data_IF_105419466487
#
_entry.id   IF_105419466487
#
_cell.length_a   1.000
_cell.length_b   1.000
_cell.length_c   1.000
_cell.angle_alpha   90.00
_cell.angle_beta   90.00
_cell.angle_gamma   90.00
#
_symmetry.space_group_name_H-M   'P 1'
#
loop_
_entity.id
_entity.type
_entity.pdbx_description
1 polymer ?
#
# COMPACT_ATOMS: atom_id res chain seq x y z
N UNK A 1 12.54 -8.77 12.91
CA UNK A 1 11.87 -9.55 12.30
C UNK A 1 13.29 -10.38 11.08
N UNK A 2 14.00 -10.60 11.73
CA UNK A 2 15.47 -11.20 11.06
C UNK A 2 15.09 -12.93 10.63
N UNK A 3 14.00 -13.28 11.13
CA UNK A 3 14.07 -15.01 11.00
C UNK A 3 13.64 -15.47 9.48
N UNK A 4 13.09 -14.75 8.63
CA UNK A 4 12.28 -14.97 7.55
C UNK A 4 13.58 -14.95 6.21
N UNK A 5 14.38 -14.03 6.31
CA UNK A 5 15.48 -13.85 4.75
C UNK A 5 16.71 -14.37 5.31
N UNK A 6 16.95 -15.02 6.17
CA UNK A 6 17.95 -16.29 6.76
C UNK A 6 18.30 -17.72 6.28
N UNK A 7 16.41 -17.95 6.35
CA UNK A 7 16.46 -19.23 5.96
C UNK A 7 15.76 -19.01 4.11
N UNK A 8 15.51 -18.29 3.50
CA UNK A 8 15.14 -18.02 2.34
C UNK A 8 16.41 -18.07 1.55
N UNK A 9 17.81 -17.18 2.19
CA UNK A 9 18.96 -17.66 1.80
C UNK A 9 19.80 -18.55 1.59
N UNK A 10 19.23 -19.80 2.94
CA UNK A 10 19.92 -21.03 3.15
C UNK A 10 19.52 -21.63 1.74
N UNK A 11 18.29 -21.73 1.45
CA UNK A 11 17.37 -22.50 -0.18
C UNK A 11 18.27 -22.17 -1.42
N UNK A 12 19.42 -21.27 -1.30
CA UNK A 12 20.23 -21.22 -2.85
C UNK A 12 18.86 -20.06 -3.21
N UNK A 13 19.50 -19.02 -3.45
CA UNK A 13 18.42 -17.94 -4.20
C UNK A 13 17.66 -18.21 -4.96
N UNK A 14 15.94 -17.60 -4.01
CA UNK A 14 14.79 -17.51 -4.68
C UNK A 14 14.75 -16.71 -5.54
N UNK A 15 13.97 -17.30 -6.48
CA UNK A 15 13.97 -16.12 -7.72
C UNK A 15 13.61 -14.76 -7.46
N UNK A 16 12.78 -14.72 -6.20
CA UNK A 16 12.56 -13.65 -5.40
C UNK A 16 13.59 -12.89 -5.14
N UNK A 17 14.95 -12.87 -5.08
CA UNK A 17 16.11 -12.45 -4.23
C UNK A 17 17.15 -13.08 -5.42
N UNK A 18 17.30 -13.04 -6.61
CA UNK A 18 18.69 -13.02 -7.22
C UNK A 18 19.87 -12.27 -7.08
N UNK A 19 19.70 -11.14 -6.01
CA UNK A 19 20.59 -10.34 -5.90
C UNK A 19 20.35 -9.82 -4.07
N UNK A 20 21.68 -9.06 -3.65
CA UNK A 20 21.51 -8.82 -2.52
C UNK A 20 20.91 -7.18 -2.49
N UNK A 21 20.70 -6.47 -3.20
CA UNK A 21 20.66 -5.34 -3.46
C UNK A 21 19.00 -5.50 -3.86
N UNK A 22 18.19 -6.45 -4.13
CA UNK A 22 16.77 -6.50 -3.43
C UNK A 22 16.60 -6.57 -1.96
N UNK A 23 17.39 -7.45 -1.74
CA UNK A 23 17.12 -7.10 0.40
C UNK A 23 17.04 -5.98 0.78
N UNK A 24 18.32 -5.24 0.35
CA UNK A 24 18.44 -3.70 0.86
C UNK A 24 17.15 -2.88 0.22
N UNK A 25 16.39 -2.86 -0.92
CA UNK A 25 15.06 -2.28 -1.24
C UNK A 25 14.57 -2.74 -0.50
N UNK A 26 14.24 -3.86 -0.24
CA UNK A 26 13.24 -4.65 0.90
C UNK A 26 13.34 -3.73 1.51
N UNK A 27 14.29 -3.51 2.25
CA UNK A 27 14.48 -3.38 3.68
C UNK A 27 14.14 -1.56 4.11
N UNK A 28 14.84 -0.60 2.05
CA UNK A 28 14.47 0.34 2.12
C UNK A 28 13.09 0.83 2.21
N UNK A 29 11.66 -0.06 1.40
CA UNK A 29 10.76 0.19 1.33
C UNK A 29 10.00 0.00 3.28
N UNK A 30 10.46 -1.25 2.96
CA UNK A 30 9.48 -1.43 4.75
C UNK A 30 9.79 -0.28 5.48
N UNK A 31 10.89 0.07 5.80
CA UNK A 31 11.70 1.06 6.62
C UNK A 31 10.90 2.41 6.20
N UNK A 32 10.80 2.84 5.18
CA UNK A 32 11.02 4.00 4.77
C UNK A 32 9.08 4.82 3.91
N UNK A 33 8.54 3.81 3.39
CA UNK A 33 7.37 3.51 2.51
C UNK A 33 6.56 3.22 3.71
N UNK A 34 6.41 1.55 4.09
CA UNK A 34 5.14 1.04 4.72
C UNK A 34 4.78 2.17 6.32
N UNK A 35 5.22 2.62 6.88
CA UNK A 35 4.78 3.54 7.93
C UNK A 35 4.41 4.85 7.49
N UNK A 36 4.88 5.39 6.07
CA UNK A 36 4.77 6.99 6.32
C UNK A 36 3.72 6.79 5.44
N UNK A 37 3.33 5.54 4.37
CA UNK A 37 2.32 6.12 3.46
C UNK A 37 0.98 5.74 3.97
N UNK A 38 0.79 4.72 5.01
CA UNK A 38 0.02 4.32 5.83
C UNK A 38 -0.52 5.56 6.71
N UNK A 39 0.18 6.62 7.18
CA UNK A 39 0.32 7.78 8.47
C UNK A 39 -0.88 8.88 7.31
N UNK A 40 0.43 9.24 6.15
CA UNK A 40 0.25 10.41 5.28
C UNK A 40 -1.47 9.66 4.19
N UNK A 41 -1.85 8.43 3.97
CA UNK A 41 -3.10 8.12 3.81
C UNK A 41 -4.83 8.02 5.13
N UNK A 42 -4.00 7.64 5.65
CA UNK A 42 -5.14 7.72 6.98
C UNK A 42 -5.32 9.31 7.35
N UNK A 43 -4.34 9.84 7.36
CA UNK A 43 -4.72 11.40 7.73
C UNK A 43 -5.50 11.91 6.51
N UNK A 44 -5.17 11.72 5.14
CA UNK A 44 -6.62 12.47 3.88
C UNK A 44 -7.28 11.57 4.48
N UNK A 45 -7.92 10.10 4.80
CA UNK A 45 -9.17 9.48 5.05
C UNK A 45 -9.68 10.14 5.64
N UNK A 46 -8.90 11.08 7.35
CA UNK A 46 -9.38 11.00 8.26
C UNK A 46 -10.38 12.76 8.49
N UNK A 47 -9.60 13.34 7.49
CA UNK A 47 -9.95 14.31 6.84
C UNK A 47 -11.57 15.36 6.44
N UNK A 48 -11.69 14.22 6.18
CA UNK A 48 -13.29 14.09 5.58
C UNK A 48 -14.16 12.89 5.91
N UNK A 49 -15.38 13.39 6.61
CA UNK A 49 -16.45 12.67 6.97
C UNK A 49 -17.27 11.28 5.84
N UNK A 50 -17.19 12.04 4.71
CA UNK A 50 -16.97 11.14 3.31
C UNK A 50 -16.11 10.03 3.40
N UNK A 51 -15.22 10.16 3.33
CA UNK A 51 -14.00 9.38 3.42
C UNK A 51 -13.96 8.64 4.28
N UNK A 52 -13.91 8.79 5.87
CA UNK A 52 -13.95 8.14 7.00
C UNK A 52 -15.39 7.32 7.13
N UNK A 53 -16.54 7.18 6.60
CA UNK A 53 -18.02 6.37 6.04
C UNK A 53 -17.16 5.52 5.01
N UNK A 54 -16.87 5.47 4.18
CA UNK A 54 -16.64 4.90 3.36
C UNK A 54 -15.06 3.83 3.48
N UNK A 55 -14.53 4.34 4.19
CA UNK A 55 -13.73 3.60 5.06
C UNK A 55 -13.73 2.71 6.49
N UNK A 56 -15.12 3.36 7.36
CA UNK A 56 -15.85 2.30 8.23
C UNK A 56 -16.46 1.13 7.64
N UNK A 57 -17.19 1.26 6.37
CA UNK A 57 -17.91 0.50 5.47
C UNK A 57 -16.86 -1.02 5.16
N UNK A 58 -15.29 -0.77 4.88
CA UNK A 58 -14.67 -1.08 4.29
C UNK A 58 -14.01 -2.00 5.50
N UNK A 59 -14.13 -1.75 6.65
CA UNK A 59 -13.33 -2.09 8.22
C UNK A 59 -14.48 -3.27 8.44
N UNK A 60 -15.92 -3.14 7.64
CA UNK A 60 -17.01 -3.89 8.53
C UNK A 60 -17.27 -5.11 7.69
N UNK A 61 -15.89 -5.13 7.00
CA UNK A 61 -16.33 -6.70 5.97
C UNK A 61 -15.91 -7.53 6.28
N UNK A 62 -16.33 -8.79 6.10
CA UNK A 62 -16.07 -9.84 6.84
C UNK A 62 -15.55 -9.84 8.40
N UNK A 63 -16.26 -8.82 9.15
CA UNK A 63 -16.75 -8.94 10.79
C UNK A 63 -17.74 -9.38 11.21
N UNK A 64 -17.34 -10.54 12.54
CA UNK A 64 -18.54 -11.10 12.93
C UNK A 64 -19.21 -10.27 14.26
N UNK A 65 -20.40 -11.05 14.75
CA UNK A 65 -21.04 -10.19 15.67
C UNK A 65 -20.46 -9.14 17.05
N UNK A 66 -19.53 -9.51 17.56
CA UNK A 66 -18.89 -8.40 18.66
C UNK A 66 -17.98 -7.34 17.92
N UNK A 67 -17.80 -7.53 16.51
CA UNK A 67 -16.66 -6.07 16.46
C UNK A 67 -18.30 -5.34 15.89
N UNK A 68 -18.87 -6.14 15.03
CA UNK A 68 -20.01 -4.78 14.24
C UNK A 68 -20.71 -4.24 15.47
N UNK A 69 -20.88 -4.81 16.66
CA UNK A 69 -21.82 -4.19 18.06
C UNK A 69 -20.71 -3.25 18.58
N UNK A 70 -19.43 -3.65 18.43
CA UNK A 70 -18.73 -2.40 18.77
C UNK A 70 -18.63 -1.65 17.90
N UNK A 71 -18.37 -1.58 16.79
CA UNK A 71 -18.48 -0.67 15.81
C UNK A 71 -19.72 0.29 15.52
N UNK A 72 -20.79 -0.44 15.78
CA UNK A 72 -22.26 0.37 16.21
C UNK A 72 -22.49 1.36 17.50
N UNK A 73 -22.15 1.06 18.41
CA UNK A 73 -21.68 1.76 19.49
C UNK A 73 -20.60 2.49 19.80
N UNK A 74 -19.73 2.13 18.95
CA UNK A 74 -17.91 3.10 19.31
C UNK A 74 -17.28 3.41 17.82
N UNK A 75 -18.58 3.98 16.77
CA UNK A 75 -17.89 4.32 15.90
C UNK A 75 -16.80 4.83 15.09
N UNK A 76 -16.31 5.52 16.17
CA UNK A 76 -14.34 5.88 16.17
C UNK A 76 -13.76 5.37 16.69
N UNK A 77 -14.63 4.47 17.36
CA UNK A 77 -12.67 3.51 17.84
C UNK A 77 -11.76 3.14 17.39
N UNK A 78 -12.01 2.64 16.10
CA UNK A 78 -10.56 1.97 15.34
C UNK A 78 -10.20 3.30 14.81
N UNK A 79 -11.05 4.67 14.17
CA UNK A 79 -9.95 5.84 13.90
C UNK A 79 -9.17 6.06 15.03
N UNK A 80 -9.95 6.28 16.47
CA UNK A 80 -8.97 6.70 17.31
C UNK A 80 -8.19 5.64 18.02
N UNK A 81 -7.82 4.62 17.67
CA UNK A 81 -6.87 3.58 18.09
C UNK A 81 -5.82 3.73 17.01
N UNK A 82 -6.30 3.97 15.61
CA UNK A 82 -5.29 3.86 14.30
C UNK A 82 -4.78 5.89 14.73
N UNK A 83 -5.59 6.39 14.80
CA UNK A 83 -4.54 7.85 15.31
C UNK A 83 -3.77 8.25 16.22
N UNK A 84 -3.99 7.61 17.19
CA UNK A 84 -2.98 7.11 18.33
C UNK A 84 -1.84 6.24 17.89
N UNK A 85 -2.24 5.23 17.39
CA UNK A 85 -1.02 4.18 17.20
C UNK A 85 -0.13 4.58 15.95
N UNK A 86 -1.10 4.80 14.86
CA UNK A 86 0.11 5.57 13.85
C UNK A 86 0.96 6.98 14.12
N UNK A 87 0.14 7.85 14.77
CA UNK A 87 0.58 9.11 15.32
C UNK A 87 0.24 9.74 14.21
N UNK A 88 -1.09 10.00 13.66
CA UNK A 88 -1.93 10.45 12.56
C UNK A 88 -2.40 11.58 13.32
N UNK A 89 -1.44 12.55 13.00
CA UNK A 89 -1.67 14.65 13.15
C UNK A 89 -0.73 15.09 11.77
N UNK A 90 -1.40 15.93 11.54
CA UNK A 90 -1.08 16.96 10.74
C UNK A 90 0.64 17.26 10.25
N UNK A 91 1.63 17.45 11.42
CA UNK A 91 2.94 17.72 11.01
C UNK A 91 3.40 16.38 10.60
N UNK A 92 3.33 15.16 11.57
CA UNK A 92 4.19 13.85 11.13
C UNK A 92 3.30 13.38 9.81
N UNK A 93 1.74 13.84 9.55
CA UNK A 93 1.61 13.73 8.14
C UNK A 93 2.16 14.17 7.10
N UNK A 94 2.53 15.50 7.19
CA UNK A 94 3.39 15.94 6.39
C UNK A 94 4.40 15.44 6.24
N UNK A 95 5.07 15.12 6.94
CA UNK A 95 6.60 14.56 7.30
C UNK A 95 6.57 13.61 6.25
N UNK A 96 5.51 12.60 6.57
CA UNK A 96 5.38 11.08 6.23
C UNK A 96 5.28 11.33 4.91
N UNK A 97 4.30 12.26 3.51
CA UNK A 97 4.18 12.79 2.43
C UNK A 97 6.01 12.81 1.56
N UNK A 98 6.48 13.64 2.40
CA UNK A 98 7.72 13.54 2.21
C UNK A 98 8.56 12.70 1.85
N UNK A 99 8.55 11.72 2.98
CA UNK A 99 9.21 10.45 2.54
C UNK A 99 8.95 9.70 1.32
N UNK A 100 7.55 9.35 1.55
CA UNK A 100 6.69 8.87 0.39
C UNK A 100 7.11 9.54 -0.92
N UNK A 101 6.66 10.59 -1.29
CA UNK A 101 7.19 11.62 -2.04
C UNK A 101 8.86 11.15 -2.96
N UNK A 102 9.55 11.18 -2.12
CA UNK A 102 11.49 10.72 -2.04
C UNK A 102 11.45 9.18 -2.73
N UNK A 103 10.35 7.75 -1.70
CA UNK A 103 10.25 6.90 -2.52
C UNK A 103 10.30 6.74 -3.47
N UNK A 104 8.63 7.35 -4.03
CA UNK A 104 8.11 7.81 -5.25
C UNK A 104 9.13 8.02 -6.28
N UNK A 105 9.89 9.43 -5.93
CA UNK A 105 11.33 9.38 -6.83
C UNK A 105 12.06 8.64 -7.43
N UNK A 106 12.96 8.02 -6.15
CA UNK A 106 13.81 7.39 -6.26
C UNK A 106 13.25 5.98 -7.42
N UNK A 107 12.01 5.32 -7.15
CA UNK A 107 11.54 4.63 -7.83
C UNK A 107 11.37 5.11 -9.10
N UNK A 108 11.14 6.56 -9.65
CA UNK A 108 10.70 7.03 -11.06
C UNK A 108 11.94 6.90 -11.82
N UNK A 109 13.36 7.12 -10.87
CA UNK A 109 14.83 7.26 -11.40
C UNK A 109 15.45 6.08 -11.91
N UNK A 110 14.58 5.11 -11.14
CA UNK A 110 15.39 3.25 -11.40
C UNK A 110 14.22 2.86 -12.28
N UNK A 111 12.75 3.59 -12.67
CA UNK A 111 12.46 2.87 -13.94
C UNK A 111 13.07 3.37 -15.02
N UNK A 112 13.02 5.11 -14.45
CA UNK A 112 13.71 5.63 -16.16
C UNK A 112 15.02 4.55 -16.54
N UNK A 113 15.88 4.21 -15.53
CA UNK A 113 17.37 3.56 -15.67
C UNK A 113 17.19 2.18 -16.42
N UNK A 114 16.65 1.81 -15.94
CA UNK A 114 16.63 0.33 -15.83
C UNK A 114 15.29 -0.33 -16.94
N UNK A 115 14.16 0.59 -17.72
CA UNK A 115 13.42 0.15 -18.19
C UNK A 115 12.30 -0.10 -17.15
N UNK A 116 10.82 0.10 -17.69
CA UNK A 116 9.43 0.31 -17.05
C UNK A 116 9.25 -0.71 -16.46
N UNK A 117 9.74 -2.25 -16.78
CA UNK A 117 9.06 -3.29 -16.42
C UNK A 117 9.68 -4.27 -15.27
N UNK A 118 10.77 -4.08 -14.51
CA UNK A 118 11.46 -3.93 -13.21
C UNK A 118 12.21 -3.25 -12.63
N UNK A 119 12.10 -3.24 -10.97
CA UNK A 119 12.94 -2.25 -10.33
C UNK A 119 14.76 -2.44 -10.91
N UNK A 120 14.98 -3.50 -10.84
CA UNK A 120 16.19 -3.96 -11.14
C UNK A 120 16.51 -4.44 -12.55
N UNK A 121 15.87 -4.14 -13.66
CA UNK A 121 15.91 -4.49 -14.55
C UNK A 121 16.01 -6.33 -15.04
N UNK A 122 15.35 -7.08 -14.36
CA UNK A 122 15.11 -8.47 -14.06
C UNK A 122 14.43 -8.87 -15.03
N UNK A 123 14.38 -10.34 -15.44
CA UNK A 123 13.29 -10.77 -16.35
C UNK A 123 11.97 -11.25 -15.49
N UNK A 124 11.93 -11.17 -14.07
CA UNK A 124 10.49 -11.91 -13.99
C UNK A 124 10.30 -10.78 -12.37
N UNK A 125 9.18 -10.97 -11.73
CA UNK A 125 9.17 -9.55 -9.97
C UNK A 125 10.04 -10.37 -9.50
N UNK A 126 10.87 -9.48 -8.79
CA UNK A 126 11.44 -9.99 -7.41
C UNK A 126 10.92 -9.48 -6.30
N UNK A 127 11.51 -9.43 -5.12
CA UNK A 127 10.66 -9.45 -3.77
C UNK A 127 11.06 -7.49 -3.81
N UNK A 128 11.45 -6.59 -3.98
CA UNK A 128 11.51 -5.43 -3.84
C UNK A 128 10.50 -4.87 -5.06
N UNK A 129 10.02 -5.22 -5.89
CA UNK A 129 9.03 -5.47 -6.70
C UNK A 129 7.84 -5.36 -6.77
N UNK A 130 7.17 -6.82 -5.81
CA UNK A 130 6.13 -7.37 -4.97
C UNK A 130 6.61 -6.30 -3.55
N UNK A 131 7.43 -5.96 -3.20
CA UNK A 131 7.35 -4.89 -1.59
C UNK A 131 6.83 -3.34 -1.97
N UNK A 132 7.53 -3.08 -2.69
CA UNK A 132 7.44 -1.75 -3.30
C UNK A 132 5.94 -1.25 -3.82
N UNK A 133 5.45 -2.69 -4.66
CA UNK A 133 3.90 -2.49 -4.95
C UNK A 133 2.86 -2.55 -3.73
N UNK A 134 3.26 -3.82 -3.16
CA UNK A 134 2.25 -4.06 -2.00
C UNK A 134 2.34 -2.81 -0.91
N UNK A 135 3.23 -1.96 -0.42
CA UNK A 135 3.43 -0.85 0.14
C UNK A 135 2.67 0.74 -0.37
N UNK A 136 3.13 0.70 -1.78
CA UNK A 136 2.48 1.52 -2.16
C UNK A 136 0.74 1.38 -2.85
N UNK A 137 0.46 0.22 -2.36
CA UNK A 137 -1.17 0.16 -2.85
C UNK A 137 -2.04 0.74 -2.26
N UNK A 138 -1.71 1.62 -1.02
CA UNK A 138 -2.95 2.76 -0.31
C UNK A 138 -2.79 3.78 -1.34
N UNK A 139 -1.62 4.16 -1.78
CA UNK A 139 -1.59 5.84 -2.63
C UNK A 139 -2.10 5.40 -3.87
N UNK A 140 -2.09 4.33 -4.19
CA UNK A 140 -1.96 4.12 -5.70
C UNK A 140 -3.83 3.75 -6.12
N UNK A 141 -4.22 2.87 -5.36
CA UNK A 141 -5.52 2.20 -5.25
C UNK A 141 -6.20 1.54 -6.31
N UNK A 142 -5.07 0.34 -6.32
CA UNK A 142 -5.29 -0.38 -7.95
C UNK A 142 -6.87 -1.53 -7.40
N UNK A 143 -7.18 -1.40 -8.51
CA UNK A 143 -8.78 -1.82 -8.37
C UNK A 143 -9.02 -3.61 -8.03
N UNK A 144 -7.64 -3.69 -8.37
CA UNK A 144 -7.77 -5.26 -7.39
C UNK A 144 -7.70 -5.58 -5.87
N UNK A 145 -7.79 -4.54 -5.39
CA UNK A 145 -7.82 -4.08 -3.90
C UNK A 145 -9.50 -3.47 -3.55
N UNK A 146 -10.13 -3.26 -4.26
CA UNK A 146 -11.31 -2.71 -4.32
C UNK A 146 -12.33 -3.36 -3.07
N UNK A 147 -11.83 -4.53 -2.72
CA UNK A 147 -12.46 -5.68 -1.40
C UNK A 147 -11.58 -4.99 -0.51
N UNK A 148 -10.28 -4.55 -0.25
CA UNK A 148 -9.84 -4.66 0.81
C UNK A 148 -10.11 -3.18 0.99
N UNK A 149 -9.89 -2.34 0.18
CA UNK A 149 -10.07 -0.39 0.64
C UNK A 149 -11.69 -0.33 -0.13
N UNK A 150 -12.18 0.71 -0.91
CA UNK A 150 -13.14 1.26 -1.50
C UNK A 150 -12.44 1.47 -2.50
N UNK A 151 -13.54 1.65 -3.81
CA UNK A 151 -13.21 1.76 -5.13
C UNK A 151 -12.66 3.27 -5.35
N UNK A 152 -11.16 3.40 -6.58
CA UNK A 152 -11.08 4.54 -6.45
C UNK A 152 -11.90 5.48 -8.10
N UNK A 153 -13.22 5.93 -6.87
CA UNK A 153 -14.31 6.87 -7.79
C UNK A 153 -14.36 8.39 -7.41
N UNK A 154 -14.39 9.44 -7.73
CA UNK A 154 -14.68 10.97 -7.72
C UNK A 154 -15.79 11.09 -6.89
N UNK A 155 -16.63 10.53 -6.90
CA UNK A 155 -18.21 10.07 -6.56
C UNK A 155 -17.88 9.51 -5.02
N UNK A 156 -16.89 8.61 -4.59
CA UNK A 156 -17.02 7.92 -3.32
C UNK A 156 -15.84 8.36 -2.42
N UNK A 157 -14.98 9.72 -3.06
CA UNK A 157 -13.84 10.34 -2.37
C UNK A 157 -14.15 11.81 -2.13
N UNK A 158 -13.18 12.65 -1.58
CA UNK A 158 -12.92 13.54 -1.17
C UNK A 158 -12.70 14.42 -2.33
N UNK A 159 -12.50 15.02 -2.50
CA UNK A 159 -11.46 15.91 -3.83
C UNK A 159 -10.51 15.73 -3.22
N UNK A 160 -9.73 16.09 -2.07
CA UNK A 160 -8.09 16.44 -2.17
C UNK A 160 -7.62 14.58 -2.24
N UNK A 161 -8.58 13.90 -1.42
CA UNK A 161 -8.03 12.19 -1.40
C UNK A 161 -7.85 11.83 -3.08
N UNK A 162 -8.96 12.01 -4.00
CA UNK A 162 -9.21 11.92 -5.36
C UNK A 162 -8.11 12.30 -5.95
N UNK A 163 -7.74 13.80 -5.94
CA UNK A 163 -6.45 14.42 -6.66
C UNK A 163 -5.36 14.25 -6.01
N UNK A 164 -5.13 13.95 -5.05
CA UNK A 164 -3.50 13.11 -4.33
C UNK A 164 -3.33 11.69 -4.79
N UNK A 165 -4.36 11.12 -4.70
CA UNK A 165 -3.84 9.81 -5.75
C UNK A 165 -3.90 10.07 -7.37
N UNK A 166 -4.32 10.46 -7.58
CA UNK A 166 -4.57 11.24 -9.26
C UNK A 166 -3.11 11.30 -9.33
N UNK A 167 -2.71 12.16 -8.91
CA UNK A 167 -1.27 12.30 -8.81
C UNK A 167 -0.11 11.47 -8.73
N UNK A 168 -0.16 10.75 -7.66
CA UNK A 168 0.43 9.54 -7.28
C UNK A 168 0.35 8.33 -8.77
N UNK A 169 -0.88 8.06 -9.12
CA UNK A 169 -1.06 7.13 -10.22
C UNK A 169 -0.51 7.88 -11.34
N UNK A 170 -0.73 8.75 -11.62
CA UNK A 170 -0.05 9.55 -12.56
C UNK A 170 1.44 9.44 -13.16
N UNK A 171 2.36 9.43 -12.06
CA UNK A 171 3.48 9.13 -12.03
C UNK A 171 4.23 7.70 -12.68
N UNK A 172 5.31 7.19 -12.93
CA UNK A 172 5.78 5.76 -13.65
C UNK A 172 6.12 4.93 -12.42
N UNK A 173 5.96 5.20 -11.49
CA UNK A 173 6.13 4.51 -10.06
C UNK A 173 4.27 3.41 -9.77
N UNK A 174 3.53 4.94 -10.12
CA UNK A 174 2.21 4.65 -9.81
C UNK A 174 1.55 3.88 -11.26
N UNK A 175 1.70 3.95 -11.91
CA UNK A 175 1.82 3.06 -13.48
C UNK A 175 2.34 1.73 -12.95
N UNK A 176 3.43 1.74 -12.79
CA UNK A 176 4.34 0.71 -12.38
C UNK A 176 3.65 -0.27 -11.27
N UNK A 177 2.76 0.43 -10.46
CA UNK A 177 2.37 -0.46 -8.99
C UNK A 177 1.04 -0.75 -10.18
N UNK A 178 -0.14 -0.15 -10.68
CA UNK A 178 -0.74 -0.66 -11.58
C UNK A 178 -1.17 -1.66 -12.25
N UNK A 179 0.41 -2.08 -13.04
CA UNK A 179 0.89 -3.23 -13.49
C UNK A 179 1.27 -4.22 -13.12
N UNK A 180 1.77 -4.11 -11.79
CA UNK A 180 2.41 -4.74 -11.39
C UNK A 180 1.06 -5.78 -10.89
N UNK A 181 -0.13 -5.25 -10.09
CA UNK A 181 -1.35 -5.68 -9.51
C UNK A 181 -2.35 -6.19 -10.67
N UNK A 182 -2.45 -5.63 -12.01
CA UNK A 182 -3.21 -5.97 -13.29
C UNK A 182 -2.16 -7.66 -13.57
N UNK A 183 -0.87 -7.61 -13.70
CA UNK A 183 0.08 -8.93 -14.00
C UNK A 183 -0.15 -9.46 -13.16
N UNK A 184 0.64 -9.56 -11.37
CA UNK A 184 0.49 -10.75 -10.77
C UNK A 184 -0.48 -10.98 -10.04
N UNK A 185 -1.49 -10.01 -9.04
CA UNK A 185 -2.51 -10.18 -8.22
C UNK A 185 -3.30 -11.20 -8.78
N UNK A 186 -3.61 -12.40 -8.17
CA UNK A 186 -4.54 -13.52 -8.56
C UNK A 186 -5.68 -12.94 -7.58
N UNK A 187 -7.10 -12.79 -8.67
CA UNK A 187 -8.12 -12.57 -8.34
C UNK A 187 -9.17 -12.96 -8.16
N UNK A 188 -8.56 -14.42 -8.69
CA UNK A 188 -9.54 -15.71 -8.78
C UNK A 188 -9.75 -15.80 -7.65
N UNK A 189 -10.60 -15.81 -6.63
CA UNK A 189 -10.72 -16.90 -5.81
C UNK A 189 -10.89 -18.20 -5.91
N UNK A 190 -9.88 -18.78 -5.34
CA UNK A 190 -9.99 -20.27 -4.79
C UNK A 190 -11.59 -20.58 -4.49
N UNK A 191 -12.16 -21.21 -5.02
CA UNK A 191 -13.72 -21.51 -4.51
C UNK A 191 -12.93 -22.47 -3.70
N UNK A 192 -13.90 -22.19 -2.20
CA UNK A 192 -13.68 -23.51 -1.28
C UNK A 192 -14.19 -24.73 -1.51
N UNK A 193 -13.02 -25.38 -1.64
CA UNK A 193 -12.98 -26.84 -1.89
C UNK A 193 -13.80 -27.61 -1.12
N UNK A 194 -14.75 -28.38 -1.76
CA UNK A 194 -16.33 -28.74 -1.25
C UNK A 194 -15.81 -29.67 -0.20
#
# INVERSE_FOLDING_TARGET
MHYVSDELCKLGKSTLYPTSEVEKLVNYFDETLGVHARRYIYWLMFASDKNTSELRQCWLRGTTGLERWIQRHFPGSIQALATVGMQIHEQPSLMSKQHVDEVFEKVNQMLEKHGELYLLNTNSPTAADITFASLAYPMIFPRQCDDLVFEYDQNRMSRELYDQITTYRSQRAGKFVLRMYEQHRITDRVQPMP
#
